data_IF_077701601803
#
_entry.id   IF_077701601803
#
_cell.length_a   1.000
_cell.length_b   1.000
_cell.length_c   1.000
_cell.angle_alpha   90.00
_cell.angle_beta   90.00
_cell.angle_gamma   90.00
#
_symmetry.space_group_name_H-M   'P 1'
#
loop_
_entity.id
_entity.type
_entity.pdbx_description
1 polymer ?
#
# COMPACT_ATOMS: atom_id res chain seq x y z
N UNK A 1 39.83 1.91 -20.96
CA UNK A 1 40.36 2.00 -19.37
C UNK A 1 39.83 0.87 -18.50
N UNK A 2 41.01 -0.30 -18.91
CA UNK A 2 40.20 -1.54 -18.17
C UNK A 2 39.80 -1.10 -16.40
N UNK A 3 40.10 -0.27 -15.58
CA UNK A 3 39.72 0.56 -14.56
C UNK A 3 38.60 0.09 -13.97
N UNK A 4 37.78 1.14 -15.80
CA UNK A 4 36.27 1.52 -15.57
C UNK A 4 35.17 -0.12 -15.10
N UNK A 5 36.23 -1.10 -16.16
CA UNK A 5 35.19 -2.61 -16.00
C UNK A 5 35.50 -2.95 -14.70
N UNK A 6 36.09 -2.28 -13.79
CA UNK A 6 36.64 -3.82 -13.21
C UNK A 6 35.66 -3.27 -11.70
N UNK A 7 35.47 -1.83 -11.75
CA UNK A 7 34.77 -0.97 -10.73
C UNK A 7 33.00 -1.50 -11.28
N UNK A 8 32.86 -1.79 -12.68
CA UNK A 8 31.63 -1.36 -12.84
C UNK A 8 31.07 -3.14 -12.44
N UNK A 9 31.72 -4.12 -13.15
CA UNK A 9 31.96 -5.12 -11.92
C UNK A 9 31.31 -5.48 -10.57
N UNK A 10 32.13 -4.50 -9.98
CA UNK A 10 32.13 -4.84 -8.38
C UNK A 10 30.69 -3.91 -7.77
N UNK A 11 30.57 -2.98 -8.82
CA UNK A 11 29.20 -2.56 -8.40
C UNK A 11 28.09 -3.42 -8.63
N UNK A 12 28.18 -4.14 -9.93
CA UNK A 12 26.93 -5.08 -9.80
C UNK A 12 26.94 -6.19 -8.90
N UNK A 13 27.49 -6.40 -8.12
CA UNK A 13 27.68 -7.64 -6.96
C UNK A 13 27.46 -6.85 -5.79
N UNK A 14 27.45 -5.86 -5.91
CA UNK A 14 27.21 -4.69 -4.42
C UNK A 14 25.75 -4.37 -4.47
N UNK A 15 24.78 -4.36 -6.33
CA UNK A 15 23.28 -3.59 -6.02
C UNK A 15 22.54 -5.19 -5.08
N UNK A 16 21.85 -4.27 -3.80
CA UNK A 16 21.08 -4.73 -3.63
C UNK A 16 19.98 -5.85 -3.92
N UNK A 17 19.24 -6.31 -3.72
CA UNK A 17 18.12 -7.87 -4.22
C UNK A 17 17.51 -6.26 -4.94
N UNK A 18 16.81 -6.61 -5.68
CA UNK A 18 15.76 -5.94 -5.55
C UNK A 18 14.08 -5.75 -4.64
N UNK A 19 14.44 -4.58 -4.12
CA UNK A 19 13.22 -5.22 -3.11
C UNK A 19 11.72 -4.58 -3.87
N UNK A 20 11.26 -5.60 -4.20
CA UNK A 20 10.10 -5.32 -4.39
C UNK A 20 9.27 -4.31 -3.42
N UNK A 21 9.09 -3.42 -3.87
CA UNK A 21 8.52 -2.26 -2.92
C UNK A 21 7.09 -2.97 -2.46
N UNK A 22 6.83 -3.74 -1.88
CA UNK A 22 5.52 -4.36 -1.35
C UNK A 22 5.68 -3.04 -0.31
N UNK A 23 5.12 -2.16 -0.54
CA UNK A 23 4.68 -1.06 0.82
C UNK A 23 4.88 -2.05 2.20
N UNK A 24 5.20 -1.79 3.22
CA UNK A 24 5.47 -2.20 4.58
C UNK A 24 4.25 -2.11 5.16
N UNK A 25 2.48 -2.02 4.74
CA UNK A 25 1.60 -2.33 4.90
C UNK A 25 1.16 -3.72 4.99
N UNK A 26 1.85 -4.63 5.07
CA UNK A 26 2.12 -5.72 5.58
C UNK A 26 1.73 -6.13 6.70
N UNK A 27 0.24 -6.03 6.75
CA UNK A 27 -0.30 -6.54 8.20
C UNK A 27 -1.14 -7.29 7.96
N UNK A 28 -2.24 -7.49 7.45
CA UNK A 28 -3.20 -8.53 7.13
C UNK A 28 -3.55 -8.28 5.42
N UNK A 29 -3.71 -9.61 4.72
CA UNK A 29 -4.16 -9.07 3.11
C UNK A 29 -5.87 -9.44 3.30
N UNK A 30 -6.18 -8.11 3.85
CA UNK A 30 -7.58 -7.34 3.95
C UNK A 30 -8.25 -8.15 3.15
N UNK A 31 -9.42 -9.46 3.20
CA UNK A 31 -10.36 -10.33 2.45
C UNK A 31 -11.78 -9.31 2.60
N UNK A 32 -12.67 -9.22 1.89
CA UNK A 32 -13.68 -9.18 1.95
C UNK A 32 -13.78 -10.78 1.92
N UNK A 33 -14.84 -10.95 3.43
CA UNK A 33 -15.38 -11.81 4.45
C UNK A 33 -16.68 -12.71 3.14
N UNK A 34 -16.97 -11.65 2.53
CA UNK A 34 -18.18 -12.30 1.54
C UNK A 34 -18.26 -12.93 0.46
N UNK A 35 -16.59 -12.64 -0.28
CA UNK A 35 -16.68 -12.90 -1.29
C UNK A 35 -14.84 -13.46 -1.68
N UNK A 36 -14.52 -13.35 -0.79
CA UNK A 36 -12.66 -13.86 -0.52
C UNK A 36 -12.03 -12.82 -1.78
N UNK A 37 -12.65 -11.70 -2.04
CA UNK A 37 -11.82 -10.72 -3.12
C UNK A 37 -10.81 -10.32 -2.04
N UNK A 38 -9.88 -9.55 -2.38
CA UNK A 38 -8.33 -9.23 -1.52
C UNK A 38 -7.69 -8.22 -2.97
N UNK A 39 -6.52 -7.51 -1.91
CA UNK A 39 -5.67 -6.94 -2.43
C UNK A 39 -6.38 -5.38 -3.25
N UNK A 40 -6.12 -5.80 -4.59
CA UNK A 40 -6.84 -4.47 -5.16
C UNK A 40 -8.33 -4.33 -5.83
N UNK A 41 -9.33 -5.39 -5.05
CA UNK A 41 -10.36 -5.52 -5.68
C UNK A 41 -10.48 -4.74 -4.03
N UNK A 42 -10.20 -4.35 -2.87
CA UNK A 42 -10.63 -3.39 -1.78
C UNK A 42 -10.23 -2.19 -1.65
N UNK A 43 -11.17 -1.14 -1.62
CA UNK A 43 -11.09 0.43 -1.95
C UNK A 43 -11.39 0.94 -0.14
N UNK A 44 -10.45 1.79 0.08
CA UNK A 44 -10.70 2.55 1.22
C UNK A 44 -11.29 3.89 0.92
N UNK A 45 -12.23 4.00 1.24
CA UNK A 45 -13.25 5.35 1.22
C UNK A 45 -12.93 5.94 2.44
N UNK A 46 -12.99 7.64 2.86
CA UNK A 46 -13.29 8.38 3.74
C UNK A 46 -14.56 8.89 3.69
N UNK A 47 -15.33 8.22 5.01
CA UNK A 47 -16.83 9.06 5.39
C UNK A 47 -16.66 10.09 5.80
N UNK A 48 -17.29 10.92 5.24
CA UNK A 48 -17.43 12.70 5.36
C UNK A 48 -18.29 12.77 5.62
N UNK A 49 -19.34 12.22 6.33
CA UNK A 49 -20.57 12.60 6.84
C UNK A 49 -20.43 12.84 8.24
N UNK A 50 -19.35 13.13 9.05
CA UNK A 50 -19.04 13.80 10.15
C UNK A 50 -17.18 13.93 10.45
N UNK A 51 -16.59 14.64 10.97
CA UNK A 51 -15.58 14.87 11.26
C UNK A 51 -15.22 13.92 12.41
N UNK A 52 -14.51 13.29 12.32
CA UNK A 52 -14.04 12.32 13.71
C UNK A 52 -12.74 13.12 14.88
N UNK A 53 -12.15 13.79 13.96
CA UNK A 53 -11.39 15.13 14.92
C UNK A 53 -10.71 16.10 14.21
N UNK A 54 -10.08 17.24 14.65
CA UNK A 54 -9.64 18.21 14.14
C UNK A 54 -7.79 18.32 13.97
N UNK A 55 -7.08 18.07 13.15
CA UNK A 55 -6.11 18.28 13.41
C UNK A 55 -5.69 20.25 12.73
N UNK A 56 -5.22 20.68 13.95
CA UNK A 56 -5.90 22.30 13.74
C UNK A 56 -6.81 22.92 12.55
N UNK A 57 -6.81 23.08 11.67
CA UNK A 57 -8.31 23.49 10.82
C UNK A 57 -8.91 22.53 10.07
N UNK A 58 -7.68 21.51 9.66
CA UNK A 58 -8.04 20.56 8.93
C UNK A 58 -8.79 19.06 9.37
N UNK A 59 -9.55 19.01 8.99
CA UNK A 59 -11.03 17.23 9.41
C UNK A 59 -10.61 16.61 9.26
N UNK A 60 -10.59 15.54 9.46
CA UNK A 60 -10.27 13.85 9.86
C UNK A 60 -11.51 13.03 9.84
N UNK A 61 -11.49 12.12 8.65
CA UNK A 61 -12.94 11.67 8.89
C UNK A 61 -12.66 10.04 8.70
N UNK A 62 -13.40 9.06 9.44
CA UNK A 62 -13.65 7.99 9.63
C UNK A 62 -12.91 7.55 8.17
N UNK A 63 -12.57 6.20 8.24
CA UNK A 63 -12.00 5.31 6.88
C UNK A 63 -13.14 4.03 7.12
N UNK A 64 -13.39 4.08 6.13
CA UNK A 64 -13.91 2.51 5.56
C UNK A 64 -13.62 1.36 4.03
N UNK A 65 -13.66 0.36 4.59
CA UNK A 65 -13.42 -0.44 3.26
C UNK A 65 -14.56 -0.89 2.21
N UNK A 66 -14.44 -0.67 1.08
CA UNK A 66 -15.35 -1.34 0.29
C UNK A 66 -14.75 -1.92 -0.37
N UNK A 67 -15.44 -3.85 -0.85
CA UNK A 67 -15.04 -4.45 -1.77
C UNK A 67 -15.65 -3.95 -3.12
N UNK A 68 -15.05 -3.77 -4.04
CA UNK A 68 -15.17 -3.63 -5.24
C UNK A 68 -16.33 -4.67 -6.67
N UNK A 69 -15.75 -6.23 -5.87
CA UNK A 69 -16.51 -7.08 -6.22
C UNK A 69 -17.71 -7.28 -6.06
N UNK A 70 -18.10 -7.35 -4.68
CA UNK A 70 -19.69 -7.94 -4.08
C UNK A 70 -20.14 -6.59 -3.53
N UNK A 71 -19.84 -4.88 -3.24
CA UNK A 71 -19.82 -3.71 -3.16
C UNK A 71 -20.08 -4.14 -1.36
N UNK A 72 -19.58 -4.69 -0.65
CA UNK A 72 -19.46 -4.92 0.56
C UNK A 72 -18.95 -3.94 1.12
N UNK A 73 -19.77 -3.43 2.30
CA UNK A 73 -18.38 -2.22 2.86
C UNK A 73 -18.34 -2.68 4.59
N UNK A 74 -16.62 -2.46 5.05
CA UNK A 74 -16.46 -3.40 6.71
C UNK A 74 -15.79 -2.27 6.50
#
# INVERSE_FOLDING_TARGET
>A
STIIKEIEAELNELKPPEILNNDPTSGDRLICAKCGAAGKDIKTIEDKSKPLSYMGNIPMYAKYKVCKKCGNQF
#
